data_IF_978982474874
#
_entry.id   IF_978982474874
#
_cell.length_a   1.000
_cell.length_b   1.000
_cell.length_c   1.000
_cell.angle_alpha   90.00
_cell.angle_beta   90.00
_cell.angle_gamma   90.00
#
_symmetry.space_group_name_H-M   'P 1'
#
loop_
_entity.id
_entity.type
_entity.pdbx_description
1 polymer ?
#
# COMPACT_ATOMS: atom_id res chain seq x y z
N UNK A 1 -12.27 43.89 -13.62
CA UNK A 1 -10.91 43.41 -13.53
C UNK A 1 -10.47 42.31 -13.66
N UNK A 2 -9.44 42.46 -14.71
CA UNK A 2 -8.54 41.57 -15.65
C UNK A 2 -7.67 40.66 -14.16
N UNK A 3 -7.91 39.24 -14.30
CA UNK A 3 -7.49 38.70 -13.23
C UNK A 3 -6.08 38.22 -14.00
N UNK A 4 -5.02 38.96 -13.08
CA UNK A 4 -3.78 38.49 -13.18
C UNK A 4 -3.41 36.73 -13.48
N UNK A 5 -2.75 36.61 -14.63
CA UNK A 5 -2.76 35.24 -14.58
C UNK A 5 -1.30 34.74 -13.51
N UNK A 6 -1.57 33.50 -13.34
CA UNK A 6 -0.70 33.02 -12.59
C UNK A 6 -0.11 31.88 -13.21
N UNK A 7 1.35 32.22 -13.49
CA UNK A 7 2.57 31.08 -13.83
C UNK A 7 2.22 30.16 -13.01
N UNK A 8 2.68 28.47 -13.82
CA UNK A 8 2.15 26.96 -13.05
C UNK A 8 3.20 27.21 -11.87
N UNK A 9 4.32 27.74 -12.41
CA UNK A 9 5.76 27.62 -10.78
C UNK A 9 5.13 28.13 -9.77
N UNK A 10 4.83 29.59 -9.97
CA UNK A 10 4.87 30.13 -8.59
C UNK A 10 2.86 29.66 -8.05
N UNK A 11 2.34 29.37 -8.78
CA UNK A 11 0.73 28.85 -8.46
C UNK A 11 1.11 27.32 -7.39
N UNK A 12 2.14 26.79 -8.08
CA UNK A 12 2.80 25.09 -7.60
C UNK A 12 3.18 25.14 -6.53
N UNK A 13 4.07 26.48 -6.25
CA UNK A 13 4.66 26.71 -4.99
C UNK A 13 4.03 27.14 -3.94
N UNK A 14 2.52 28.03 -4.13
CA UNK A 14 1.97 27.97 -2.82
C UNK A 14 1.55 26.41 -3.10
N UNK A 15 0.88 26.05 -3.77
CA UNK A 15 -0.08 24.49 -3.44
C UNK A 15 1.07 23.32 -2.79
N UNK A 16 2.03 23.62 -3.03
CA UNK A 16 3.59 22.77 -2.03
C UNK A 16 3.46 22.97 -0.70
N UNK A 17 3.18 24.72 -0.08
CA UNK A 17 3.18 25.27 1.06
C UNK A 17 2.08 23.55 1.76
N UNK A 18 0.35 24.20 1.73
CA UNK A 18 -0.21 23.39 1.84
C UNK A 18 -0.10 21.49 2.11
N UNK A 19 0.01 21.40 0.78
CA UNK A 19 0.66 19.83 0.61
C UNK A 19 2.02 19.30 1.72
N UNK A 20 2.81 20.45 1.89
CA UNK A 20 3.52 20.24 3.42
C UNK A 20 2.78 20.36 4.39
N UNK A 21 2.44 21.44 4.74
CA UNK A 21 0.88 21.37 5.74
C UNK A 21 0.79 20.52 6.16
N UNK A 22 -0.49 19.80 5.16
CA UNK A 22 -1.10 18.59 5.21
C UNK A 22 -0.52 17.14 5.38
N UNK A 23 0.99 17.14 4.94
CA UNK A 23 1.31 15.99 5.46
C UNK A 23 2.16 16.22 6.83
N UNK A 24 2.46 17.31 7.50
CA UNK A 24 2.62 17.88 8.93
C UNK A 24 1.61 17.14 9.66
N UNK A 25 0.31 17.32 9.52
CA UNK A 25 -1.01 17.06 10.27
C UNK A 25 -0.96 15.92 10.09
N UNK A 26 -1.00 15.04 9.26
CA UNK A 26 -1.10 13.73 8.77
C UNK A 26 -0.52 13.25 9.52
N UNK A 27 1.18 13.22 10.16
CA UNK A 27 1.88 12.66 10.00
C UNK A 27 2.09 13.33 12.15
N UNK A 28 0.45 14.00 12.46
CA UNK A 28 1.09 14.38 14.26
C UNK A 28 2.07 15.33 14.59
N UNK A 29 2.37 16.16 13.14
CA UNK A 29 3.69 17.21 13.96
C UNK A 29 2.95 18.26 14.11
N UNK A 30 3.93 19.08 15.42
CA UNK A 30 3.30 20.70 15.44
C UNK A 30 2.85 21.44 14.15
N UNK A 31 1.67 21.72 14.27
CA UNK A 31 1.01 22.57 12.77
C UNK A 31 -0.70 23.35 13.27
N UNK A 32 -0.02 24.38 12.95
CA UNK A 32 -1.39 25.35 12.81
C UNK A 32 -2.77 24.65 12.14
N UNK A 33 -3.95 24.64 12.86
CA UNK A 33 -4.98 24.14 11.23
C UNK A 33 -4.83 25.47 10.00
N UNK A 34 -5.44 24.49 9.21
CA UNK A 34 -5.44 25.35 7.81
C UNK A 34 -6.27 26.74 8.60
N UNK A 35 -6.12 27.82 7.38
CA UNK A 35 -6.79 29.37 7.97
C UNK A 35 -7.90 28.83 6.64
N UNK A 36 -8.62 29.76 6.76
CA UNK A 36 -9.96 29.81 5.86
C UNK A 36 -9.76 30.20 4.71
N UNK A 37 -8.44 31.37 4.16
CA UNK A 37 -7.89 31.82 3.49
C UNK A 37 -6.83 30.34 2.43
N UNK A 38 -6.33 29.71 3.44
CA UNK A 38 -5.84 28.33 2.53
C UNK A 38 -7.00 27.29 2.40
N UNK A 39 -7.50 27.41 2.67
CA UNK A 39 -8.84 26.46 2.62
C UNK A 39 -9.65 26.98 1.24
N UNK A 40 -9.63 28.26 1.13
CA UNK A 40 -10.72 28.68 -0.09
C UNK A 40 -9.81 28.26 -1.43
N UNK A 41 -8.74 28.31 -1.79
CA UNK A 41 -8.14 26.99 -2.76
C UNK A 41 -8.05 28.50 -4.08
N UNK A 42 -8.16 29.24 -4.19
CA UNK A 42 -8.28 30.51 -4.99
C UNK A 42 -7.33 30.55 -5.73
N UNK A 43 -6.08 29.50 -5.80
CA UNK A 43 -4.80 29.75 -6.72
C UNK A 43 -5.01 28.74 -7.32
N UNK A 44 -5.68 27.66 -7.09
CA UNK A 44 -6.11 26.60 -7.89
C UNK A 44 -7.56 26.63 -8.89
N UNK A 45 -8.39 27.98 -8.23
CA UNK A 45 -9.24 27.88 -8.82
C UNK A 45 -8.95 29.40 -10.33
N UNK A 46 -8.08 29.76 -9.18
CA UNK A 46 -7.28 31.14 -10.81
C UNK A 46 -6.89 30.11 -11.67
N UNK A 47 -5.85 29.28 -11.62
CA UNK A 47 -5.02 28.45 -12.46
C UNK A 47 -5.82 27.81 -13.51
N UNK A 48 -6.96 27.12 -13.22
CA UNK A 48 -7.71 26.32 -14.08
C UNK A 48 -8.39 27.42 -14.67
N UNK A 49 -8.93 28.75 -14.00
CA UNK A 49 -10.30 29.21 -15.18
C UNK A 49 -9.34 30.80 -15.94
N UNK A 50 -7.91 30.48 -16.19
CA UNK A 50 -6.90 30.98 -16.99
C UNK A 50 -7.73 30.96 -18.52
N UNK A 51 -7.28 32.19 -19.35
CA UNK A 51 -7.64 32.53 -20.51
C UNK A 51 -7.21 31.24 -21.36
N UNK A 52 -7.42 30.43 -22.48
CA UNK A 52 -6.78 29.73 -23.24
C UNK A 52 -5.61 30.50 -23.75
N UNK A 53 -4.27 30.08 -24.15
CA UNK A 53 -3.71 28.95 -23.41
C UNK A 53 -3.15 28.26 -22.16
N UNK A 54 -3.46 28.88 -21.42
CA UNK A 54 -3.04 29.15 -20.28
C UNK A 54 -3.94 28.18 -18.98
N UNK A 55 -4.60 27.44 -19.06
CA UNK A 55 -5.46 26.22 -18.36
C UNK A 55 -4.64 24.97 -17.90
N UNK A 56 -4.43 25.09 -16.63
CA UNK A 56 -3.62 24.27 -15.72
C UNK A 56 -4.04 23.32 -14.57
N UNK A 57 -5.20 22.56 -15.63
CA UNK A 57 -6.09 21.86 -14.58
C UNK A 57 -5.52 20.39 -14.77
N UNK A 58 -5.05 20.01 -15.74
CA UNK A 58 -4.64 18.87 -16.02
C UNK A 58 -3.00 18.55 -15.54
N UNK A 59 -2.18 19.88 -15.79
CA UNK A 59 -0.96 19.50 -15.12
C UNK A 59 -0.61 19.47 -13.57
N UNK A 60 -1.57 20.29 -13.07
CA UNK A 60 -2.15 20.42 -11.71
C UNK A 60 -2.84 19.00 -11.03
N UNK A 61 -3.48 18.31 -12.02
CA UNK A 61 -4.08 17.07 -11.39
C UNK A 61 -2.51 16.16 -11.25
N UNK A 62 -1.79 16.04 -12.37
CA UNK A 62 -0.86 15.02 -12.50
C UNK A 62 0.33 15.36 -11.28
N UNK A 63 0.76 16.88 -11.05
CA UNK A 63 1.49 17.26 -9.90
C UNK A 63 1.09 16.55 -8.87
N UNK A 64 -0.64 16.65 -8.27
CA UNK A 64 -1.03 16.51 -7.20
C UNK A 64 -1.25 14.86 -7.21
N UNK A 65 -1.35 14.19 -8.03
CA UNK A 65 -1.31 12.65 -7.70
C UNK A 65 -0.22 12.18 -7.65
N UNK A 66 0.74 12.85 -8.10
CA UNK A 66 2.18 12.49 -7.77
C UNK A 66 2.78 12.90 -6.75
N UNK A 67 2.41 14.18 -6.03
CA UNK A 67 2.70 13.92 -4.47
C UNK A 67 2.00 13.16 -3.60
N UNK A 68 0.37 12.31 -4.02
CA UNK A 68 -0.57 11.25 -3.05
C UNK A 68 0.80 10.17 -3.45
N UNK A 69 1.12 10.11 -4.78
CA UNK A 69 1.58 8.56 -4.77
C UNK A 69 2.92 8.39 -4.06
N UNK A 70 3.54 9.50 -4.01
CA UNK A 70 4.87 9.31 -3.40
C UNK A 70 4.76 9.30 -1.98
N UNK A 71 3.61 9.97 -1.30
CA UNK A 71 3.52 9.86 0.06
C UNK A 71 3.41 8.64 0.68
N UNK A 72 2.07 8.09 -0.39
CA UNK A 72 1.94 6.29 -0.04
C UNK A 72 2.81 5.70 -0.03
N UNK A 73 4.06 6.11 -1.05
CA UNK A 73 4.72 5.36 -1.21
C UNK A 73 6.15 4.84 -0.27
N UNK A 74 6.74 6.23 0.37
CA UNK A 74 7.43 6.46 1.37
C UNK A 74 7.33 6.70 2.66
N UNK A 75 6.20 6.83 2.48
CA UNK A 75 5.31 6.91 4.47
C UNK A 75 4.65 5.98 4.47
N UNK A 76 3.26 5.68 4.25
CA UNK A 76 2.27 5.16 4.28
C UNK A 76 2.94 3.53 3.94
N UNK A 77 3.15 3.17 3.34
CA UNK A 77 3.99 1.86 2.28
C UNK A 77 4.43 1.48 3.88
N UNK A 78 5.43 2.34 3.83
CA UNK A 78 6.52 1.83 5.12
C UNK A 78 6.13 1.83 6.16
N UNK A 79 5.25 2.29 6.70
CA UNK A 79 4.58 1.60 7.91
C UNK A 79 3.46 0.46 7.98
N UNK A 80 2.90 1.29 7.16
CA UNK A 80 2.06 -0.51 6.96
C UNK A 80 2.34 -1.72 6.17
N UNK A 81 3.32 -1.81 5.42
CA UNK A 81 4.14 -3.41 5.09
C UNK A 81 4.27 -4.57 6.04
N UNK A 82 4.99 -3.73 7.31
CA UNK A 82 5.25 -5.17 7.80
C UNK A 82 3.96 -5.62 9.14
N UNK A 83 3.23 -4.62 9.07
CA UNK A 83 1.85 -5.15 9.85
C UNK A 83 0.86 -6.04 8.65
N UNK A 84 0.53 -5.42 7.50
CA UNK A 84 -0.20 -6.33 6.31
C UNK A 84 0.54 -7.48 6.52
N UNK A 85 1.67 -7.85 5.86
CA UNK A 85 2.82 -9.15 5.99
C UNK A 85 2.17 -9.93 7.01
N UNK A 86 2.39 -9.37 8.35
CA UNK A 86 2.03 -10.62 9.49
C UNK A 86 0.90 -10.68 9.52
N UNK A 87 0.10 -10.04 9.33
CA UNK A 87 -1.70 -10.56 9.24
C UNK A 87 -1.82 -11.13 7.88
N UNK A 88 -1.42 -11.18 6.95
CA UNK A 88 -1.69 -12.38 6.12
C UNK A 88 -0.84 -13.87 5.97
N UNK A 89 0.29 -13.38 6.69
CA UNK A 89 1.15 -14.93 6.90
C UNK A 89 -0.25 -15.63 8.41
N UNK A 90 -0.41 -14.88 9.26
CA UNK A 90 -1.69 -15.66 10.63
C UNK A 90 -2.66 -15.73 9.71
N UNK A 91 -3.57 -15.32 8.74
CA UNK A 91 -4.86 -15.82 8.27
C UNK A 91 -3.95 -17.42 7.06
N UNK A 92 -2.87 -17.08 6.65
CA UNK A 92 -2.28 -18.48 5.79
C UNK A 92 -2.60 -19.62 6.57
N UNK A 93 -1.76 -19.00 8.40
CA UNK A 93 -1.93 -20.51 8.98
C UNK A 93 -2.53 -20.69 9.56
N UNK A 94 -3.57 -19.98 10.09
CA UNK A 94 -5.17 -20.14 9.91
C UNK A 94 -5.95 -21.36 9.18
N UNK A 95 -5.82 -21.00 7.80
CA UNK A 95 -6.54 -21.67 6.79
C UNK A 95 -5.59 -23.08 6.82
N UNK A 96 -3.89 -22.87 6.59
CA UNK A 96 -3.78 -24.72 7.12
C UNK A 96 -4.20 -25.77 8.23
N UNK A 97 -4.57 -24.39 9.66
CA UNK A 97 -5.40 -25.55 10.53
C UNK A 97 -6.45 -25.88 10.04
N UNK A 98 -6.84 -25.22 8.38
CA UNK A 98 -8.37 -25.73 8.93
C UNK A 98 -9.21 -24.66 9.50
N UNK A 99 -8.81 -23.92 9.85
CA UNK A 99 -9.83 -22.92 10.03
C UNK A 99 -10.73 -21.92 8.56
N UNK A 100 -12.03 -21.52 8.63
CA UNK A 100 -12.20 -21.01 7.69
C UNK A 100 -11.72 -19.42 7.43
N UNK A 101 -11.60 -19.08 6.60
CA UNK A 101 -10.83 -17.25 6.58
C UNK A 101 -11.52 -17.00 5.11
N UNK A 102 -11.69 -15.68 5.42
CA UNK A 102 -12.03 -14.43 4.49
C UNK A 102 -10.95 -14.27 3.32
N UNK A 103 -10.73 -15.15 2.46
CA UNK A 103 -9.82 -15.16 1.36
C UNK A 103 -10.01 -13.96 0.04
N UNK A 104 -11.35 -13.08 0.31
CA UNK A 104 -11.55 -11.64 0.01
C UNK A 104 -10.17 -10.50 0.76
N UNK A 105 -10.64 -10.68 1.96
CA UNK A 105 -9.73 -10.23 2.73
C UNK A 105 -8.26 -10.26 2.70
N UNK A 106 -7.96 -11.51 2.28
CA UNK A 106 -6.39 -11.78 2.60
C UNK A 106 -5.82 -11.02 0.98
N UNK A 107 -7.02 -11.75 0.00
CA UNK A 107 -6.64 -11.09 -1.71
C UNK A 107 -6.71 -9.27 -1.55
N UNK A 108 -7.48 -8.82 -0.62
CA UNK A 108 -7.72 -7.10 -0.86
C UNK A 108 -6.32 -6.54 0.31
N UNK A 109 -5.44 -7.15 1.31
CA UNK A 109 -4.20 -7.22 1.95
C UNK A 109 -3.25 -7.25 1.29
N UNK A 110 -2.68 -8.34 0.42
CA UNK A 110 -2.06 -8.93 -0.79
C UNK A 110 -1.73 -7.58 -1.97
N UNK A 111 -3.06 -7.27 -2.36
CA UNK A 111 -3.03 -6.37 -3.60
C UNK A 111 -1.98 -5.20 -2.84
N UNK A 112 -2.29 -4.30 -2.09
CA UNK A 112 -1.58 -3.49 -1.10
C UNK A 112 0.40 -3.90 -1.88
N UNK A 113 0.85 -4.47 -2.04
CA UNK A 113 2.08 -4.92 -2.43
C UNK A 113 2.25 -5.51 -3.41
N UNK A 114 0.91 -5.65 -4.29
CA UNK A 114 1.16 -5.09 -6.02
C UNK A 114 1.19 -4.24 -6.47
N UNK A 115 0.03 -3.61 -5.90
CA UNK A 115 -0.36 -1.85 -6.79
C UNK A 115 0.48 -1.03 -6.50
N UNK A 116 1.32 -0.81 -4.96
CA UNK A 116 2.52 -0.06 -4.76
C UNK A 116 4.01 0.36 -6.10
N UNK A 117 3.71 -1.52 -6.40
CA UNK A 117 4.90 -1.54 -7.19
C UNK A 117 4.49 -0.86 -8.82
N UNK A 118 3.21 -0.13 -8.74
CA UNK A 118 3.06 0.16 -10.58
C UNK A 118 2.70 -0.91 -11.75
N UNK A 119 2.54 -2.11 -11.05
CA UNK A 119 2.89 -3.30 -11.97
C UNK A 119 4.11 -4.27 -12.14
N UNK A 120 5.37 -3.75 -11.40
CA UNK A 120 6.37 -4.67 -10.92
C UNK A 120 5.77 -5.24 -9.53
N UNK A 121 6.34 -6.19 -9.68
CA UNK A 121 6.00 -7.67 -8.22
C UNK A 121 7.69 -7.36 -7.10
N UNK A 122 8.58 -6.26 -7.56
CA UNK A 122 9.31 -6.27 -6.77
C UNK A 122 8.80 -6.16 -4.99
N UNK A 123 7.85 -5.06 -4.46
CA UNK A 123 7.43 -5.24 -3.49
C UNK A 123 6.64 -6.59 -2.81
N UNK A 124 5.77 -6.97 -3.59
CA UNK A 124 5.33 -8.22 -3.52
C UNK A 124 6.45 -9.21 -3.14
N UNK A 125 7.76 -9.37 -3.89
CA UNK A 125 8.59 -10.21 -4.23
C UNK A 125 9.71 -10.11 -2.19
N UNK A 126 9.80 -9.23 -1.85
CA UNK A 126 10.78 -8.45 -0.95
C UNK A 126 9.51 -8.37 0.14
N UNK A 127 8.93 -7.67 0.26
CA UNK A 127 8.54 -6.96 1.41
C UNK A 127 7.32 -8.23 2.11
N UNK A 128 6.65 -9.42 1.27
CA UNK A 128 6.01 -10.28 1.64
C UNK A 128 6.34 -11.74 1.09
N UNK A 129 6.58 -12.35 -0.46
CA UNK A 129 7.06 -13.71 -0.73
C UNK A 129 8.39 -14.39 0.32
N UNK A 130 9.32 -13.50 0.73
CA UNK A 130 10.56 -13.75 1.00
C UNK A 130 10.28 -14.72 2.63
N UNK A 131 9.34 -13.99 3.22
CA UNK A 131 9.17 -13.88 4.76
C UNK A 131 8.31 -15.10 4.88
N UNK A 132 6.84 -15.25 3.66
CA UNK A 132 6.30 -15.81 3.77
C UNK A 132 6.47 -17.51 3.53
N UNK A 133 7.82 -17.33 2.33
CA UNK A 133 8.65 -18.68 1.99
C UNK A 133 9.25 -19.65 3.02
N UNK A 134 9.83 -18.75 3.95
CA UNK A 134 10.53 -18.96 4.78
C UNK A 134 9.78 -19.22 6.24
N UNK A 135 8.71 -18.49 6.43
CA UNK A 135 7.46 -18.96 7.52
C UNK A 135 6.49 -20.22 6.94
N UNK A 136 6.66 -20.76 5.79
CA UNK A 136 6.07 -21.99 5.01
C UNK A 136 6.85 -22.98 5.43
N UNK A 137 8.11 -22.68 4.85
CA UNK A 137 9.23 -23.56 5.37
C UNK A 137 9.34 -24.29 6.81
N UNK A 138 9.19 -23.37 7.49
CA UNK A 138 9.39 -24.09 8.86
C UNK A 138 8.02 -24.46 9.61
N UNK A 139 7.19 -24.16 9.22
CA UNK A 139 5.54 -24.58 9.10
C UNK A 139 5.96 -26.26 8.69
N UNK A 140 5.89 -26.25 7.83
CA UNK A 140 5.98 -27.53 6.97
C UNK A 140 7.01 -28.35 7.44
N UNK A 141 8.59 -27.87 7.84
CA UNK A 141 9.27 -28.97 8.54
C UNK A 141 8.72 -29.22 9.98
N UNK A 142 7.92 -28.44 11.11
CA UNK A 142 7.76 -28.88 12.17
C UNK A 142 6.76 -29.88 11.88
N UNK A 143 5.40 -30.07 11.00
CA UNK A 143 4.63 -30.60 10.96
C UNK A 143 4.90 -32.03 10.52
N UNK A 144 5.82 -31.92 9.24
CA UNK A 144 6.53 -33.18 9.05
C UNK A 144 7.29 -33.92 10.21
N UNK A 145 7.93 -33.30 11.01
CA UNK A 145 8.42 -33.96 12.32
C UNK A 145 7.65 -34.17 13.09
N UNK A 146 6.35 -33.99 13.36
CA UNK A 146 5.56 -34.15 14.15
C UNK A 146 4.93 -35.65 13.16
N UNK A 147 4.46 -35.99 11.93
CA UNK A 147 3.81 -36.72 11.70
C UNK A 147 4.84 -38.12 11.37
N UNK A 148 5.78 -38.03 11.26
CA UNK A 148 7.05 -38.64 10.89
C UNK A 148 7.13 -39.60 12.19
N UNK A 149 7.00 -38.35 13.29
CA UNK A 149 6.83 -39.95 15.27
C UNK A 149 5.33 -40.23 14.70
N UNK A 150 4.17 -39.53 14.66
CA UNK A 150 2.90 -39.71 15.37
C UNK A 150 2.08 -40.96 13.91
N UNK A 151 2.98 -40.71 12.44
CA UNK A 151 1.75 -41.36 11.77
C UNK A 151 2.19 -42.58 11.13
N UNK A 152 1.34 -43.53 10.41
CA UNK A 152 1.83 -44.59 9.57
C UNK A 152 2.65 -44.13 8.52
N UNK A 153 3.13 -44.89 7.53
CA UNK A 153 3.96 -44.42 6.23
C UNK A 153 3.03 -43.93 5.35
N UNK A 154 1.67 -45.08 5.06
CA UNK A 154 1.08 -44.23 4.26
C UNK A 154 -0.26 -42.77 4.21
N UNK A 155 -0.27 -42.74 5.52
CA UNK A 155 -0.56 -41.87 6.35
C UNK A 155 0.36 -40.29 5.94
N UNK A 156 1.32 -40.40 6.33
CA UNK A 156 2.47 -39.53 6.07
C UNK A 156 2.21 -39.12 4.57
N UNK A 157 2.56 -40.19 3.58
CA UNK A 157 2.31 -39.83 2.42
C UNK A 157 1.09 -39.11 1.80
N UNK A 158 0.16 -39.41 2.26
CA UNK A 158 -1.26 -38.77 2.13
C UNK A 158 -1.00 -36.89 2.18
N UNK A 159 -0.15 -36.65 3.33
CA UNK A 159 -0.57 -35.46 3.92
C UNK A 159 0.35 -34.99 3.39
N UNK A 160 1.19 -35.18 2.98
CA UNK A 160 2.52 -34.54 1.92
C UNK A 160 1.83 -34.12 0.84
N UNK A 161 1.04 -35.51 0.31
CA UNK A 161 0.09 -34.67 -0.92
C UNK A 161 -0.84 -33.70 -0.82
N UNK A 162 -1.33 -33.54 0.26
CA UNK A 162 -2.34 -32.50 0.59
C UNK A 162 -1.57 -31.43 0.63
N UNK A 163 -0.23 -31.33 1.43
CA UNK A 163 0.61 -29.96 1.77
C UNK A 163 0.79 -29.40 0.71
N UNK A 164 1.55 -30.46 -0.49
CA UNK A 164 1.78 -30.23 -1.85
C UNK A 164 0.46 -29.03 -2.68
N UNK A 165 -1.01 -29.25 -2.48
CA UNK A 165 -1.59 -28.38 -3.09
C UNK A 165 -2.32 -27.38 -2.24
N UNK A 166 -1.87 -27.28 -0.75
CA UNK A 166 -1.84 -26.32 -0.52
C UNK A 166 -0.77 -25.31 -0.48
N UNK A 167 0.41 -25.21 -0.59
CA UNK A 167 1.50 -24.45 -0.76
C UNK A 167 1.17 -23.70 -2.72
N UNK A 168 -0.10 -23.78 -3.32
CA UNK A 168 -0.50 -23.32 -4.19
C UNK A 168 -1.48 -21.76 -4.17
N UNK A 169 -1.51 -21.49 -2.69
CA UNK A 169 -1.97 -20.19 -2.34
C UNK A 169 -2.24 -18.97 -2.76
#
# INVERSE_FOLDING_TARGET
>A
MDRKSIDLDEGWAHMQSGITKLKRILEGLPEPPFSSEEYMMLTIYNMCTQKPPLDYSQELYDKYKGCFDEYIRSTVYMDVRANARKAVIVLIDKEREGEQIDRSLLKNVLDIFVEIGMGEMVHYEQDFEVQMLEDSADYYKSKATIWIESDSCPDYMLKLIECNHMFLV
#
